data_IF_527629241842
#
_entry.id   IF_527629241842
#
_cell.length_a   1.000
_cell.length_b   1.000
_cell.length_c   1.000
_cell.angle_alpha   90.00
_cell.angle_beta   90.00
_cell.angle_gamma   90.00
#
_symmetry.space_group_name_H-M   'P 1'
#
loop_
_entity.id
_entity.type
_entity.pdbx_description
1 polymer ?
#
# COMPACT_ATOMS: atom_id res chain seq x y z
N UNK A 1 -31.25 42.72 -44.55
CA UNK A 1 -30.24 42.97 -43.33
C UNK A 1 -29.54 41.96 -43.76
N UNK A 2 -28.03 42.00 -44.39
CA UNK A 2 -26.62 41.56 -44.52
C UNK A 2 -26.01 41.28 -43.06
N UNK A 3 -25.51 40.61 -42.60
CA UNK A 3 -24.79 40.34 -41.66
C UNK A 3 -23.40 40.31 -42.35
N UNK A 4 -22.53 40.80 -42.01
CA UNK A 4 -20.98 40.60 -43.00
C UNK A 4 -20.07 40.21 -41.81
N UNK A 5 -20.27 39.09 -41.05
CA UNK A 5 -19.37 38.76 -40.37
C UNK A 5 -17.43 38.92 -40.77
N UNK A 6 -17.22 39.82 -39.71
CA UNK A 6 -15.98 40.35 -40.15
C UNK A 6 -14.57 39.48 -39.94
N UNK A 7 -14.05 38.75 -41.37
CA UNK A 7 -13.28 37.30 -41.35
C UNK A 7 -12.37 37.45 -39.77
N UNK A 8 -12.05 38.93 -39.06
CA UNK A 8 -10.93 38.66 -37.88
C UNK A 8 -12.22 38.18 -36.50
N UNK A 9 -13.00 38.40 -36.88
CA UNK A 9 -14.13 38.02 -35.95
C UNK A 9 -14.32 36.69 -36.13
N UNK A 10 -14.62 36.12 -37.13
CA UNK A 10 -14.76 34.40 -37.50
C UNK A 10 -13.42 33.84 -37.03
N UNK A 11 -12.02 35.06 -37.37
CA UNK A 11 -10.57 33.40 -36.92
C UNK A 11 -10.56 33.59 -34.91
N UNK A 12 -11.43 34.49 -34.27
CA UNK A 12 -11.18 35.21 -32.77
C UNK A 12 -12.48 33.91 -32.22
N UNK A 13 -12.97 33.94 -33.09
CA UNK A 13 -14.45 32.52 -32.48
C UNK A 13 -13.61 31.24 -32.90
N UNK A 14 -12.78 30.97 -34.21
CA UNK A 14 -12.64 30.14 -33.99
C UNK A 14 -11.42 29.44 -32.60
N UNK A 15 -10.42 30.74 -33.18
CA UNK A 15 -9.39 30.28 -31.81
C UNK A 15 -9.92 29.89 -30.40
N UNK A 16 -11.20 30.75 -30.58
CA UNK A 16 -12.19 30.96 -28.66
C UNK A 16 -12.12 29.11 -28.59
N UNK A 17 -13.00 28.88 -29.58
CA UNK A 17 -13.33 27.45 -29.43
C UNK A 17 -12.44 26.20 -29.50
N UNK A 18 -11.42 26.61 -30.41
CA UNK A 18 -9.98 25.57 -29.90
C UNK A 18 -9.45 25.79 -28.55
N UNK A 19 -9.31 26.56 -28.10
CA UNK A 19 -8.86 26.51 -27.21
C UNK A 19 -9.64 26.48 -25.91
N UNK A 20 -11.05 25.94 -25.65
CA UNK A 20 -12.07 25.31 -24.90
C UNK A 20 -12.44 24.06 -25.37
N UNK A 21 -11.76 23.70 -26.35
CA UNK A 21 -11.43 21.90 -26.93
C UNK A 21 -10.21 21.55 -26.25
N UNK A 22 -9.06 22.42 -26.71
CA UNK A 22 -8.06 21.86 -25.99
C UNK A 22 -7.55 21.25 -24.59
N UNK A 23 -9.06 22.03 -23.48
CA UNK A 23 -8.91 22.15 -22.36
C UNK A 23 -9.45 20.64 -21.72
N UNK A 24 -10.36 20.06 -22.70
CA UNK A 24 -10.96 18.95 -22.29
C UNK A 24 -10.20 18.03 -23.01
N UNK A 25 -8.85 17.49 -21.70
CA UNK A 25 -7.93 16.55 -21.91
C UNK A 25 -8.73 16.45 -21.27
N UNK A 26 -9.63 14.77 -21.40
CA UNK A 26 -9.76 13.82 -19.99
C UNK A 26 -8.79 12.96 -19.70
N UNK A 27 -8.52 13.55 -18.33
CA UNK A 27 -7.21 12.90 -17.36
C UNK A 27 -7.78 11.42 -17.31
N UNK A 28 -7.21 10.80 -18.78
CA UNK A 28 -7.56 8.89 -18.86
C UNK A 28 -6.58 8.50 -17.45
N UNK A 29 -7.64 8.32 -17.13
CA UNK A 29 -7.11 7.11 -15.85
C UNK A 29 -5.83 6.19 -16.51
N UNK A 30 -4.42 6.60 -16.17
CA UNK A 30 -3.33 5.91 -16.34
C UNK A 30 -3.21 5.38 -15.31
N UNK A 31 -3.07 4.03 -15.19
CA UNK A 31 -3.21 2.79 -14.70
C UNK A 31 -1.56 1.98 -15.53
N UNK A 32 -0.95 1.48 -14.47
CA UNK A 32 0.16 0.22 -14.93
C UNK A 32 0.05 -1.02 -14.01
N UNK A 33 0.49 -2.33 -14.75
CA UNK A 33 0.32 -3.11 -14.12
C UNK A 33 1.77 -4.05 -13.86
N UNK A 34 2.48 -3.32 -12.64
CA UNK A 34 4.11 -3.67 -11.93
C UNK A 34 4.01 -4.81 -11.75
N UNK A 35 5.22 -5.62 -12.21
CA UNK A 35 5.46 -6.55 -11.94
C UNK A 35 6.62 -7.07 -10.44
N UNK A 36 6.40 -5.83 -9.93
CA UNK A 36 7.10 -6.17 -8.38
C UNK A 36 5.99 -6.96 -7.40
N UNK A 37 6.28 -7.34 -6.54
CA UNK A 37 5.57 -8.48 -5.70
C UNK A 37 5.50 -7.19 -4.48
N UNK A 38 4.03 -6.89 -4.37
CA UNK A 38 3.28 -6.39 -3.06
C UNK A 38 2.88 -7.66 -1.93
N UNK A 39 3.73 -7.20 -0.95
CA UNK A 39 3.73 -8.17 0.23
C UNK A 39 2.60 -7.60 1.56
N UNK A 40 1.20 -7.57 1.58
CA UNK A 40 0.29 -7.49 2.50
C UNK A 40 0.20 -7.90 3.56
N UNK A 41 0.87 -7.31 5.00
CA UNK A 41 0.30 -7.89 6.10
C UNK A 41 -0.89 -7.08 6.88
N UNK A 42 -1.60 -7.73 7.28
CA UNK A 42 -2.70 -7.77 8.39
C UNK A 42 -2.26 -8.01 9.44
N UNK A 43 -2.17 -8.21 10.57
CA UNK A 43 -2.13 -8.18 11.99
C UNK A 43 -2.92 -7.24 12.83
N UNK A 44 -2.68 -8.46 14.04
CA UNK A 44 -3.23 -8.08 15.84
C UNK A 44 -1.99 -8.40 16.52
N UNK A 45 -1.95 -6.99 17.32
CA UNK A 45 -1.42 -7.06 18.40
C UNK A 45 -1.78 -7.97 19.96
N UNK A 46 -0.73 -8.32 20.71
CA UNK A 46 -1.28 -9.09 21.59
C UNK A 46 -2.11 -7.84 22.89
N UNK A 47 -3.05 -8.26 23.60
CA UNK A 47 -3.60 -7.55 24.32
C UNK A 47 -2.52 -7.09 25.36
N UNK A 48 -1.98 -5.10 25.76
CA UNK A 48 -1.62 -4.90 26.50
C UNK A 48 -0.11 -4.57 25.43
N UNK A 49 0.24 -4.67 24.24
CA UNK A 49 1.02 -4.38 23.53
C UNK A 49 0.75 -3.20 23.45
N UNK A 50 2.02 -2.02 23.62
CA UNK A 50 2.10 -0.80 24.12
C UNK A 50 2.61 -0.16 23.00
N UNK A 51 2.27 1.40 22.61
CA UNK A 51 2.52 1.50 21.76
C UNK A 51 4.29 2.55 20.81
N UNK A 52 4.79 2.46 21.86
CA UNK A 52 6.63 2.09 21.55
C UNK A 52 7.06 0.67 21.32
N UNK A 53 6.24 -0.14 21.61
CA UNK A 53 6.22 -1.49 21.07
C UNK A 53 5.94 -1.86 19.82
N UNK A 54 4.31 -1.22 19.40
CA UNK A 54 4.04 -1.29 18.20
C UNK A 54 5.01 -0.40 17.00
N UNK A 55 4.72 0.75 17.43
CA UNK A 55 6.16 1.75 16.97
C UNK A 55 7.78 0.81 16.50
N UNK A 56 8.18 0.06 17.44
CA UNK A 56 9.30 -0.50 17.38
C UNK A 56 9.02 -1.73 16.03
N UNK A 57 8.15 -2.00 15.66
CA UNK A 57 7.63 -3.08 14.86
C UNK A 57 8.05 -2.43 13.42
N UNK A 58 7.24 -1.36 13.38
CA UNK A 58 7.42 -0.53 12.16
C UNK A 58 8.43 -0.06 11.85
N UNK A 59 8.97 0.89 12.88
CA UNK A 59 10.51 1.04 12.84
C UNK A 59 11.52 0.07 12.43
N UNK A 60 11.31 -1.32 12.51
CA UNK A 60 12.10 -2.54 12.05
C UNK A 60 11.87 -3.09 10.52
N UNK A 61 10.72 -2.12 9.96
CA UNK A 61 10.42 -2.49 8.49
C UNK A 61 11.13 -1.37 7.97
N UNK A 62 11.24 -0.44 8.53
CA UNK A 62 11.74 0.72 7.87
C UNK A 62 13.42 -0.14 7.73
N UNK A 63 13.58 -0.35 9.13
CA UNK A 63 14.82 -0.63 9.13
C UNK A 63 15.56 -1.94 7.83
N UNK A 64 14.69 -2.98 8.01
CA UNK A 64 14.46 -3.87 6.88
C UNK A 64 14.27 -3.05 5.36
N UNK A 65 13.28 -2.29 4.79
CA UNK A 65 13.67 -1.91 3.62
C UNK A 65 15.14 -0.89 3.86
N UNK A 66 15.80 -0.47 4.42
CA UNK A 66 17.35 -0.01 4.34
C UNK A 66 18.34 -1.40 3.85
N UNK A 67 18.01 -2.53 4.11
CA UNK A 67 18.74 -3.32 4.36
C UNK A 67 18.71 -4.72 3.43
N UNK A 68 17.54 -4.61 2.98
CA UNK A 68 17.52 -6.17 1.77
C UNK A 68 17.08 -5.64 0.52
N UNK A 69 17.96 -6.11 -0.37
CA UNK A 69 18.23 -5.55 -1.35
C UNK A 69 16.90 -5.75 -2.62
N UNK A 70 16.56 -5.05 -3.12
CA UNK A 70 15.11 -5.17 -3.67
C UNK A 70 14.03 -4.77 -2.91
N UNK A 71 13.76 -4.22 -1.93
CA UNK A 71 12.95 -4.04 -1.36
C UNK A 71 12.66 -2.42 -1.58
N UNK A 72 11.92 -1.76 -2.24
CA UNK A 72 11.30 -0.91 -3.18
C UNK A 72 10.80 0.32 -2.17
N UNK A 73 9.68 -0.14 -1.89
CA UNK A 73 8.41 0.68 -0.80
C UNK A 73 7.56 0.12 0.02
N UNK A 74 7.59 0.71 1.16
CA UNK A 74 6.94 0.78 2.31
C UNK A 74 5.77 1.57 2.35
N UNK A 75 4.84 1.18 3.17
CA UNK A 75 3.70 1.32 3.59
C UNK A 75 2.86 1.16 5.04
N UNK A 76 3.58 1.96 6.18
CA UNK A 76 3.41 1.71 7.62
C UNK A 76 2.27 1.92 8.70
N UNK A 77 1.25 3.03 7.69
CA UNK A 77 0.21 3.75 8.49
C UNK A 77 -1.18 2.87 7.32
N UNK A 78 -2.40 2.14 7.89
CA UNK A 78 -3.12 1.52 7.49
C UNK A 78 -4.49 3.05 8.28
N UNK A 79 -5.06 3.33 6.86
CA UNK A 79 -5.91 3.84 7.13
C UNK A 79 -7.17 3.37 7.86
N UNK A 80 -8.14 1.94 7.30
CA UNK A 80 -8.85 1.35 7.38
C UNK A 80 -8.24 -0.35 7.56
N UNK A 81 -8.41 -0.96 8.44
CA UNK A 81 -8.16 -2.92 8.29
C UNK A 81 -9.23 -3.28 8.37
N UNK A 82 -9.73 -4.36 7.14
CA UNK A 82 -10.59 -5.09 6.99
C UNK A 82 -10.23 -6.67 7.27
N UNK A 83 -11.28 -7.24 7.74
CA UNK A 83 -11.10 -8.77 7.85
C UNK A 83 -10.93 -9.19 9.57
N UNK A 84 -11.49 -10.09 9.21
CA UNK A 84 -11.56 -11.17 11.11
C UNK A 84 -10.67 -12.01 10.59
N UNK A 85 -10.87 -13.05 12.00
CA UNK A 85 -10.12 -14.53 12.37
C UNK A 85 -10.84 -15.26 13.67
N UNK A 86 -11.00 -16.25 13.91
CA UNK A 86 -11.85 -17.22 14.78
C UNK A 86 -10.34 -17.30 15.78
N UNK A 87 -10.18 -17.03 17.19
CA UNK A 87 -9.26 -17.55 17.74
C UNK A 87 -9.82 -18.45 18.96
N UNK A 88 -9.22 -19.57 18.90
CA UNK A 88 -9.49 -20.01 20.42
C UNK A 88 -9.29 -20.20 21.11
N UNK A 89 -9.73 -20.05 22.46
CA UNK A 89 -9.47 -19.54 23.88
C UNK A 89 -9.04 -20.66 24.68
N UNK A 90 -8.39 -20.96 25.94
CA UNK A 90 -7.80 -21.62 26.58
C UNK A 90 -9.16 -22.23 27.63
N UNK A 91 -10.22 -22.04 27.37
CA UNK A 91 -11.56 -23.23 28.02
C UNK A 91 -12.41 -23.21 26.82
N UNK A 92 -11.61 -23.45 25.68
CA UNK A 92 -12.19 -24.19 24.11
C UNK A 92 -12.97 -23.45 23.95
N UNK A 93 -13.74 -22.74 24.52
CA UNK A 93 -14.59 -21.36 23.04
C UNK A 93 -13.66 -20.79 22.48
N UNK A 94 -14.47 -20.36 21.81
CA UNK A 94 -14.03 -19.42 20.51
C UNK A 94 -14.42 -17.50 20.32
N UNK A 95 -13.61 -16.80 20.13
CA UNK A 95 -13.97 -15.45 19.68
C UNK A 95 -13.26 -14.92 18.19
N UNK A 96 -14.53 -14.13 17.88
CA UNK A 96 -13.83 -13.26 16.31
C UNK A 96 -13.40 -12.36 17.18
N UNK A 97 -11.99 -11.75 16.46
CA UNK A 97 -10.97 -10.67 16.31
C UNK A 97 -10.80 -10.67 14.92
N UNK A 98 -10.72 -8.92 14.51
CA UNK A 98 -10.37 -8.29 13.76
C UNK A 98 -9.09 -7.68 14.16
N UNK A 99 -8.56 -7.84 12.28
CA UNK A 99 -7.20 -7.52 12.26
C UNK A 99 -7.57 -6.02 12.35
N UNK A 100 -6.03 -5.40 13.04
CA UNK A 100 -6.31 -4.15 13.78
C UNK A 100 -5.18 -3.15 12.94
N UNK A 101 -4.48 -3.82 12.39
CA UNK A 101 -3.15 -2.78 11.43
C UNK A 101 -2.70 -4.01 10.41
N UNK A 102 -1.96 -2.76 9.56
CA UNK A 102 -1.61 -3.42 8.40
C UNK A 102 -0.47 -3.07 7.89
N UNK A 103 0.62 -3.53 7.18
CA UNK A 103 2.04 -2.87 6.65
C UNK A 103 2.25 -3.49 5.40
N UNK A 104 2.54 -2.35 4.34
CA UNK A 104 2.66 -3.44 3.28
C UNK A 104 4.31 -2.87 2.69
N UNK A 105 4.58 -4.17 1.77
CA UNK A 105 6.27 -4.19 1.49
C UNK A 105 5.93 -4.30 -0.11
N UNK A 106 7.17 -3.76 -0.89
CA UNK A 106 6.55 -3.65 -2.48
C UNK A 106 8.64 -4.37 -2.75
N UNK A 107 8.51 -5.82 -3.59
CA UNK A 107 9.88 -5.90 -3.49
C UNK A 107 9.69 -5.62 -5.34
N UNK A 108 11.05 -5.26 -6.07
CA UNK A 108 11.20 -5.54 -6.98
C UNK A 108 10.77 -6.39 -7.96
N UNK A 109 10.77 -7.83 -7.49
CA UNK A 109 10.79 -9.11 -8.15
C UNK A 109 10.66 -9.97 -7.33
N UNK A 110 10.26 -11.17 -7.79
CA UNK A 110 9.93 -12.83 -7.03
C UNK A 110 11.00 -13.21 -6.34
N UNK A 111 12.84 -12.62 -6.90
CA UNK A 111 13.95 -13.47 -6.90
C UNK A 111 13.79 -12.44 -4.80
N UNK A 112 14.00 -11.03 -5.46
CA UNK A 112 14.36 -10.37 -4.31
C UNK A 112 13.06 -10.62 -3.25
N UNK A 113 11.87 -11.12 -3.31
CA UNK A 113 11.09 -11.45 -2.36
C UNK A 113 11.45 -12.66 -1.68
N UNK A 114 11.71 -13.29 -2.25
CA UNK A 114 12.56 -14.74 -1.78
C UNK A 114 13.29 -14.82 -1.07
N UNK A 115 14.36 -13.95 -1.29
CA UNK A 115 15.54 -13.23 -0.47
C UNK A 115 15.40 -12.83 1.01
N UNK A 116 14.27 -12.05 0.71
CA UNK A 116 13.76 -11.20 2.01
C UNK A 116 13.33 -12.55 3.05
N UNK A 117 12.96 -13.42 2.90
CA UNK A 117 12.83 -14.61 4.56
C UNK A 117 13.64 -15.06 4.50
N UNK A 118 14.76 -15.15 4.13
CA UNK A 118 16.28 -15.56 4.86
C UNK A 118 17.11 -14.45 5.26
N UNK A 119 16.60 -13.07 5.12
CA UNK A 119 17.74 -12.26 4.92
C UNK A 119 18.24 -12.09 6.31
N UNK A 120 19.03 -11.59 7.04
CA UNK A 120 19.37 -11.81 8.50
C UNK A 120 18.55 -10.11 9.07
N UNK A 121 18.18 -9.42 8.19
CA UNK A 121 17.81 -8.18 8.44
C UNK A 121 16.03 -8.44 9.02
N UNK A 122 15.44 -9.49 8.10
CA UNK A 122 14.04 -10.07 8.41
C UNK A 122 14.02 -10.73 9.66
N UNK A 123 15.25 -11.78 9.99
CA UNK A 123 15.42 -12.54 11.26
C UNK A 123 15.26 -11.21 12.68
N UNK A 124 16.06 -10.54 12.42
CA UNK A 124 16.27 -9.02 13.35
C UNK A 124 15.23 -8.65 13.78
N UNK A 125 14.41 -8.28 12.41
CA UNK A 125 12.59 -8.13 12.73
C UNK A 125 11.68 -8.69 13.37
N UNK A 126 11.58 -10.06 12.93
CA UNK A 126 10.97 -11.19 13.31
C UNK A 126 11.21 -11.48 15.50
N UNK A 127 12.41 -11.07 15.63
CA UNK A 127 12.40 -11.15 17.04
C UNK A 127 12.14 -10.01 18.09
N UNK A 128 11.24 -9.07 17.62
CA UNK A 128 10.52 -7.61 17.71
C UNK A 128 9.25 -8.04 17.71
N UNK A 129 9.10 -8.31 16.50
CA UNK A 129 7.60 -8.79 16.19
C UNK A 129 6.69 -9.56 16.74
N UNK A 130 7.49 -10.88 16.61
CA UNK A 130 6.75 -12.25 17.35
C UNK A 130 6.38 -12.11 18.65
N UNK A 131 7.13 -11.79 19.40
CA UNK A 131 6.71 -11.56 20.79
C UNK A 131 5.68 -10.54 21.12
N UNK A 132 4.67 -9.49 20.38
CA UNK A 132 3.51 -8.77 20.37
C UNK A 132 2.74 -9.13 19.56
N UNK A 133 3.47 -9.78 18.61
CA UNK A 133 2.22 -10.15 17.63
C UNK A 133 1.17 -11.47 18.21
N UNK A 134 -0.20 -11.18 18.40
CA UNK A 134 -1.42 -12.42 18.21
C UNK A 134 -1.82 -12.99 17.23
N UNK A 135 -1.52 -11.84 15.99
CA UNK A 135 -2.06 -13.10 14.90
C UNK A 135 -1.84 -11.81 13.17
N UNK A 136 -1.61 -12.73 12.47
CA UNK A 136 -1.61 -12.00 11.38
C UNK A 136 -1.66 -12.87 10.12
N UNK A 137 -1.80 -12.35 8.71
CA UNK A 137 -2.24 -12.59 7.24
C UNK A 137 -1.49 -12.32 6.77
N UNK A 138 -0.99 -13.25 5.16
CA UNK A 138 -0.43 -12.02 4.80
C UNK A 138 -1.03 -12.66 3.24
N UNK A 139 -0.95 -11.81 2.11
CA UNK A 139 -1.48 -12.04 0.72
C UNK A 139 0.08 -11.15 0.11
N UNK A 140 0.72 -12.06 -0.73
CA UNK A 140 1.43 -11.82 -1.95
C UNK A 140 1.05 -11.48 -3.34
N UNK A 141 1.12 -10.72 -3.70
CA UNK A 141 0.22 -9.77 -5.13
C UNK A 141 1.03 -9.42 -6.32
N UNK A 142 1.05 -10.09 -7.36
CA UNK A 142 1.84 -9.56 -8.75
C UNK A 142 1.14 -9.40 -9.97
N UNK A 143 1.36 -8.75 -10.89
CA UNK A 143 0.33 -8.66 -12.36
C UNK A 143 1.40 -10.16 -12.94
#
# INVERSE_FOLDING_TARGET
MKLSLNWKQAALTAAALLALGAGIATAANKYSKPKSIVHVVKLTYQDGTTDEQKKAVLDGVEKMASEIPGLKNIWLKSIKVQGEYTEKLADGTSKVRQFTDSFVMEFESEASFKAYADHPAHAAWEKIYTPVRARSATSDITN
#
